data_IF_480026300057
#
_entry.id   IF_480026300057
#
_cell.length_a   1.000
_cell.length_b   1.000
_cell.length_c   1.000
_cell.angle_alpha   90.00
_cell.angle_beta   90.00
_cell.angle_gamma   90.00
#
_symmetry.space_group_name_H-M   'P 1'
#
loop_
_entity.id
_entity.type
_entity.pdbx_description
1 polymer ?
#
# COMPACT_ATOMS: atom_id res chain seq x y z
N UNK A 1 -21.64 3.80 6.10
CA UNK A 1 -21.50 2.51 7.00
C UNK A 1 -20.34 2.03 7.59
N UNK A 2 -19.30 2.24 6.78
CA UNK A 2 -17.78 2.67 7.13
C UNK A 2 -17.97 3.45 8.79
N UNK A 3 -18.20 4.54 8.78
CA UNK A 3 -18.04 5.49 10.07
C UNK A 3 -18.69 4.75 11.41
N UNK A 4 -19.55 3.75 11.82
CA UNK A 4 -19.82 3.55 12.80
C UNK A 4 -19.64 1.82 13.20
N UNK A 5 -18.37 1.48 12.50
CA UNK A 5 -17.57 0.68 13.02
C UNK A 5 -16.71 0.42 14.08
N UNK A 6 -15.79 1.85 13.53
CA UNK A 6 -15.15 1.74 15.22
C UNK A 6 -15.79 2.41 16.53
N UNK A 7 -16.66 3.22 16.67
CA UNK A 7 -17.38 3.24 17.55
C UNK A 7 -18.03 2.11 18.09
N UNK A 8 -18.78 1.13 17.34
CA UNK A 8 -19.11 -0.22 17.42
C UNK A 8 -18.08 -1.32 18.33
N UNK A 9 -17.36 -1.50 17.79
CA UNK A 9 -15.78 -2.07 18.28
C UNK A 9 -15.47 -1.37 19.66
N UNK A 10 -15.35 -0.64 19.68
CA UNK A 10 -15.31 -0.29 21.13
C UNK A 10 -16.35 -0.58 22.57
N UNK A 11 -17.84 -0.21 21.41
CA UNK A 11 -18.56 -0.79 22.58
C UNK A 11 -18.94 -1.99 22.87
N UNK A 12 -18.21 -2.32 21.91
CA UNK A 12 -18.19 -4.13 22.04
C UNK A 12 -17.61 -4.40 23.48
N UNK A 13 -16.34 -4.07 23.08
CA UNK A 13 -15.11 -4.40 24.18
C UNK A 13 -15.27 -3.93 25.41
N UNK A 14 -15.73 -2.90 25.48
CA UNK A 14 -15.81 -2.27 26.91
C UNK A 14 -17.06 -3.49 27.58
N UNK A 15 -18.38 -3.60 26.67
CA UNK A 15 -19.30 -4.32 27.21
C UNK A 15 -18.22 -5.76 27.78
N UNK A 16 -17.72 -6.64 26.75
CA UNK A 16 -16.88 -7.95 27.25
C UNK A 16 -16.33 -7.56 28.25
N UNK A 17 -15.43 -6.43 28.34
CA UNK A 17 -14.62 -6.29 29.79
C UNK A 17 -15.92 -6.13 30.70
N UNK A 18 -17.01 -5.80 30.70
CA UNK A 18 -17.80 -5.89 32.15
C UNK A 18 -17.95 -7.15 32.42
N UNK A 19 -18.66 -7.85 31.18
CA UNK A 19 -18.90 -9.22 31.37
C UNK A 19 -17.99 -10.10 31.64
N UNK A 20 -16.55 -9.81 32.05
CA UNK A 20 -15.68 -10.69 32.25
C UNK A 20 -15.08 -9.90 33.95
N UNK A 21 -16.06 -9.16 34.34
CA UNK A 21 -15.66 -8.28 35.64
C UNK A 21 -14.19 -7.56 35.23
N UNK A 22 -13.91 -7.09 34.44
CA UNK A 22 -12.41 -6.62 34.21
C UNK A 22 -12.66 -5.17 34.34
N UNK A 23 -11.78 -4.57 34.91
CA UNK A 23 -12.01 -2.73 34.30
C UNK A 23 -11.24 -2.15 33.17
N UNK A 24 -12.24 -2.29 32.04
CA UNK A 24 -11.93 -1.64 31.02
C UNK A 24 -10.55 -0.37 30.70
N UNK A 25 -10.60 0.33 31.66
CA UNK A 25 -9.51 1.38 31.61
C UNK A 25 -8.39 0.92 32.31
N UNK A 26 -8.42 -0.11 32.93
CA UNK A 26 -7.00 -0.73 33.67
C UNK A 26 -6.37 -1.94 32.11
N UNK A 27 -7.11 -2.54 31.72
CA UNK A 27 -7.07 -3.31 30.66
C UNK A 27 -5.99 -2.21 29.28
N UNK A 28 -7.49 -1.16 29.70
CA UNK A 28 -6.53 0.13 28.04
C UNK A 28 -5.29 0.44 28.86
N UNK A 29 -5.30 0.85 29.69
CA UNK A 29 -3.70 0.94 30.37
C UNK A 29 -2.48 0.73 30.66
N UNK A 30 -2.50 -1.14 30.41
CA UNK A 30 -1.87 -2.21 30.30
C UNK A 30 -1.74 -2.55 29.32
N UNK A 31 -2.40 -2.26 27.68
CA UNK A 31 -2.25 -2.85 26.21
C UNK A 31 -1.35 -1.60 25.73
N UNK A 32 -1.55 -0.36 26.61
CA UNK A 32 -1.10 0.97 25.81
C UNK A 32 0.41 0.86 26.54
N UNK A 33 0.67 0.33 27.72
CA UNK A 33 2.29 -0.16 28.08
C UNK A 33 2.51 -1.63 27.48
N UNK A 34 1.84 -2.13 26.99
CA UNK A 34 3.06 -3.15 26.28
C UNK A 34 2.63 -2.92 24.86
N UNK A 35 2.15 -1.86 24.50
CA UNK A 35 1.87 -1.93 22.75
C UNK A 35 2.96 -0.60 22.45
N UNK A 36 3.14 -0.11 23.62
CA UNK A 36 4.32 1.30 23.95
C UNK A 36 5.98 0.59 23.72
N UNK A 37 5.85 -0.71 24.70
CA UNK A 37 7.20 -1.60 24.72
C UNK A 37 7.15 -2.21 23.39
N UNK A 38 6.27 -2.83 22.88
CA UNK A 38 6.32 -3.57 21.53
C UNK A 38 6.72 -2.29 20.58
N UNK A 39 6.49 -1.68 20.57
CA UNK A 39 6.91 -0.08 19.70
C UNK A 39 8.37 0.15 19.60
N UNK A 40 8.90 0.41 20.84
CA UNK A 40 10.21 0.73 20.85
C UNK A 40 10.69 -0.25 20.58
N UNK A 41 10.46 -2.27 20.91
CA UNK A 41 11.35 -2.78 20.45
C UNK A 41 11.76 -3.22 18.30
N UNK A 42 10.53 -2.85 18.03
CA UNK A 42 10.88 -2.44 16.52
C UNK A 42 11.54 -1.39 15.73
N UNK A 43 11.66 -0.21 16.88
CA UNK A 43 12.35 0.93 16.19
C UNK A 43 13.73 0.79 15.86
N UNK A 44 14.42 0.04 16.29
CA UNK A 44 15.82 0.07 15.19
C UNK A 44 15.19 -0.81 14.24
N UNK A 45 14.53 -2.21 13.84
CA UNK A 45 14.39 -2.76 12.86
C UNK A 45 13.48 -1.38 11.22
N UNK A 46 12.55 -0.91 12.17
CA UNK A 46 12.23 0.10 10.95
C UNK A 46 13.22 1.06 10.90
N UNK A 47 13.92 1.82 11.49
CA UNK A 47 15.14 3.10 11.64
C UNK A 47 15.74 2.38 10.32
N UNK A 48 16.68 0.98 10.55
CA UNK A 48 17.46 -0.09 9.65
C UNK A 48 17.17 0.36 7.94
N UNK A 49 15.68 -0.66 8.19
CA UNK A 49 15.01 -0.53 6.70
C UNK A 49 14.71 1.05 5.82
N UNK A 50 14.52 2.10 7.06
CA UNK A 50 14.13 3.32 6.47
C UNK A 50 15.72 3.50 5.89
N UNK A 51 16.49 3.52 6.48
CA UNK A 51 18.10 3.29 6.24
C UNK A 51 18.63 3.53 4.56
N UNK A 52 17.75 1.86 4.89
CA UNK A 52 18.64 1.19 3.18
C UNK A 52 17.77 1.63 2.31
N UNK A 53 16.27 1.93 2.20
CA UNK A 53 15.81 2.22 1.35
C UNK A 53 15.76 3.65 1.09
N UNK A 54 16.22 4.59 1.99
CA UNK A 54 16.99 6.01 1.37
C UNK A 54 17.86 5.86 0.62
N UNK A 55 18.90 5.23 1.12
CA UNK A 55 20.21 4.85 0.23
C UNK A 55 19.64 4.27 -1.24
N UNK A 56 18.73 3.16 -1.16
CA UNK A 56 18.10 2.34 -2.70
C UNK A 56 17.89 4.10 -3.37
N UNK A 57 17.05 4.73 -3.10
CA UNK A 57 16.48 5.93 -3.75
C UNK A 57 17.63 7.27 -3.86
N UNK A 58 18.33 7.38 -3.23
CA UNK A 58 19.57 8.33 -3.51
C UNK A 58 20.37 7.49 -4.34
N UNK A 59 21.08 6.09 -4.55
CA UNK A 59 21.57 6.05 -5.50
C UNK A 59 21.37 5.88 -6.59
N UNK A 60 19.82 6.25 -6.83
CA UNK A 60 19.20 5.92 -8.12
C UNK A 60 18.62 4.97 -8.71
N UNK A 61 18.97 3.72 -8.11
CA UNK A 61 18.64 2.28 -7.91
C UNK A 61 16.92 2.39 -8.65
N UNK A 62 15.73 2.62 -7.94
CA UNK A 62 14.91 2.93 -8.30
C UNK A 62 14.36 3.84 -9.56
N UNK A 63 14.94 4.46 -10.04
CA UNK A 63 14.89 4.92 -11.98
C UNK A 63 15.67 4.06 -12.35
N UNK A 64 17.00 3.08 -12.27
CA UNK A 64 17.19 2.08 -13.17
C UNK A 64 16.41 1.24 -13.17
N UNK A 65 15.89 0.45 -12.47
CA UNK A 65 14.82 -0.33 -11.76
C UNK A 65 13.43 -0.11 -12.88
N UNK A 66 12.82 1.04 -12.28
CA UNK A 66 11.98 1.96 -13.30
C UNK A 66 12.07 1.26 -14.86
N UNK A 67 13.08 2.14 -15.31
CA UNK A 67 13.83 1.95 -17.20
C UNK A 67 13.84 0.93 -17.38
N UNK A 68 14.36 -0.24 -16.46
CA UNK A 68 14.46 -1.65 -17.10
C UNK A 68 13.17 -2.34 -17.05
N UNK A 69 12.31 -2.47 -15.92
CA UNK A 69 11.06 -3.24 -16.19
C UNK A 69 9.98 -2.03 -16.97
N UNK A 70 10.28 -0.77 -17.42
CA UNK A 70 9.22 0.07 -17.96
C UNK A 70 8.56 -1.02 -19.39
N UNK A 71 9.74 -1.43 -20.02
CA UNK A 71 9.41 -2.24 -21.36
C UNK A 71 8.74 -3.50 -21.11
N UNK A 72 8.91 -4.33 -20.26
CA UNK A 72 8.04 -5.58 -19.98
C UNK A 72 6.80 -5.10 -19.64
N UNK A 73 6.60 -3.98 -18.38
CA UNK A 73 5.30 -3.77 -18.11
C UNK A 73 4.16 -3.58 -18.86
N UNK A 74 4.98 -2.82 -19.98
CA UNK A 74 3.70 -1.93 -21.07
C UNK A 74 3.53 -3.15 -21.86
N UNK A 75 4.46 -4.45 -22.12
CA UNK A 75 3.45 -5.47 -22.98
C UNK A 75 2.86 -5.76 -21.95
N UNK A 76 2.59 -5.77 -20.59
CA UNK A 76 1.77 -6.75 -19.96
C UNK A 76 0.40 -6.08 -19.62
N UNK A 77 0.69 -4.59 -20.21
CA UNK A 77 -0.70 -3.22 -20.38
C UNK A 77 -0.29 -2.80 -19.02
N UNK A 78 0.49 -2.50 -18.56
CA UNK A 78 0.83 -1.45 -17.77
C UNK A 78 1.31 -0.52 -18.28
N UNK A 79 0.56 1.35 -18.24
CA UNK A 79 1.48 2.21 -18.17
C UNK A 79 2.77 2.46 -18.33
N UNK A 80 3.81 2.74 -19.04
CA UNK A 80 4.85 3.36 -19.06
C UNK A 80 4.86 4.31 -17.94
N UNK A 81 3.88 5.23 -17.72
CA UNK A 81 4.31 6.15 -17.05
C UNK A 81 4.32 5.64 -15.48
N UNK A 82 3.49 4.29 -15.27
CA UNK A 82 3.65 3.83 -14.02
C UNK A 82 4.46 3.09 -13.44
N UNK A 83 5.29 2.56 -14.54
CA UNK A 83 6.79 1.55 -14.16
C UNK A 83 7.37 2.11 -12.32
N UNK A 84 7.49 3.71 -12.61
CA UNK A 84 8.19 3.91 -11.87
C UNK A 84 7.37 3.86 -10.26
N UNK A 85 6.36 4.01 -9.97
CA UNK A 85 4.95 3.92 -9.20
C UNK A 85 4.88 2.33 -8.65
N UNK A 86 4.97 1.13 -9.78
CA UNK A 86 5.10 -0.19 -9.40
C UNK A 86 6.19 -0.36 -8.69
N UNK A 87 7.37 0.04 -9.13
CA UNK A 87 8.79 -0.34 -8.49
C UNK A 87 8.87 0.46 -6.98
N UNK A 88 8.42 1.42 -6.97
CA UNK A 88 8.38 2.25 -5.09
C UNK A 88 7.26 1.91 -4.24
N UNK A 89 6.07 1.22 -5.07
CA UNK A 89 5.42 1.04 -4.01
C UNK A 89 5.77 0.15 -2.87
N UNK A 90 6.49 -1.17 -3.33
CA UNK A 90 6.63 -2.30 -2.72
C UNK A 90 7.88 -1.54 -1.36
N UNK A 91 8.58 -0.47 -1.87
CA UNK A 91 9.90 -0.08 -1.22
C UNK A 91 9.29 1.40 -0.27
N UNK A 92 8.59 2.29 -0.46
CA UNK A 92 8.38 3.50 0.16
C UNK A 92 6.78 3.67 -0.43
N UNK A 93 5.87 3.69 0.93
CA UNK A 93 4.33 4.49 0.49
C UNK A 93 4.06 5.98 0.85
N UNK A 94 5.05 6.69 1.25
CA UNK A 94 5.35 8.16 1.34
C UNK A 94 5.46 8.86 0.17
N UNK A 95 6.59 8.05 -0.88
CA UNK A 95 7.20 7.79 -1.94
C UNK A 95 5.86 7.53 -2.89
N UNK A 96 5.10 6.58 -3.30
CA UNK A 96 4.68 6.07 -3.98
C UNK A 96 3.29 7.34 -4.35
N UNK A 97 3.04 7.88 -2.93
CA UNK A 97 1.57 8.58 -2.62
C UNK A 97 1.93 10.19 -3.09
N UNK A 98 3.37 10.42 -3.15
CA UNK A 98 4.09 12.02 -3.74
C UNK A 98 3.61 11.76 -5.07
N UNK A 99 4.59 10.67 -5.52
CA UNK A 99 4.15 10.31 -6.81
C UNK A 99 2.70 9.89 -7.54
N UNK A 100 1.96 9.53 -6.91
CA UNK A 100 0.39 9.57 -7.46
C UNK A 100 -0.18 10.80 -7.66
N UNK A 101 0.33 11.37 -6.40
CA UNK A 101 -0.56 12.92 -6.43
C UNK A 101 0.09 13.73 -7.88
N UNK A 102 1.52 13.41 -8.39
CA UNK A 102 1.80 14.47 -9.16
C UNK A 102 1.46 13.32 -10.94
N UNK A 103 1.32 12.30 -10.13
CA UNK A 103 0.62 11.27 -11.51
C UNK A 103 -0.85 12.30 -11.85
N UNK A 104 -1.66 12.70 -10.58
CA UNK A 104 -3.21 12.78 -10.80
C UNK A 104 -3.01 14.00 -11.13
N UNK A 105 -2.04 14.96 -11.28
CA UNK A 105 -1.96 16.26 -11.22
C UNK A 105 -2.02 16.92 -12.80
N UNK A 106 -0.83 15.53 -13.38
CA UNK A 106 -0.82 15.68 -14.63
C UNK A 106 -1.71 15.00 -15.41
N UNK A 107 -2.25 14.20 -15.51
CA UNK A 107 -3.38 13.34 -16.28
C UNK A 107 -4.58 13.34 -15.92
N UNK A 108 -4.80 13.96 -14.45
CA UNK A 108 -6.12 13.67 -13.91
C UNK A 108 -6.51 12.77 -13.69
N UNK A 109 -7.27 12.17 -12.43
CA UNK A 109 -8.22 11.54 -11.94
C UNK A 109 -9.39 10.83 -12.68
N UNK A 110 -9.45 11.05 -13.54
CA UNK A 110 -10.70 10.12 -14.25
C UNK A 110 -9.89 9.61 -15.58
N UNK A 111 -8.63 9.95 -15.82
CA UNK A 111 -7.79 9.08 -17.03
C UNK A 111 -7.35 7.69 -16.89
N UNK A 112 -7.36 6.94 -18.12
CA UNK A 112 -7.34 5.77 -17.41
C UNK A 112 -5.67 5.67 -16.64
N UNK A 113 -4.56 6.30 -17.04
CA UNK A 113 -3.52 6.48 -16.27
C UNK A 113 -3.92 6.74 -14.78
N UNK A 114 -4.58 7.90 -14.45
CA UNK A 114 -4.64 7.97 -13.20
C UNK A 114 -5.75 6.94 -12.39
N UNK A 115 -6.12 6.32 -12.82
CA UNK A 115 -7.13 5.31 -12.16
C UNK A 115 -6.36 4.06 -12.11
N UNK A 116 -5.52 3.96 -13.12
CA UNK A 116 -4.32 2.43 -12.68
C UNK A 116 -3.49 3.09 -11.77
N UNK A 117 -3.00 4.56 -11.25
CA UNK A 117 -2.41 4.89 -10.61
C UNK A 117 -2.56 4.57 -9.41
N UNK A 118 -3.74 5.29 -9.23
CA UNK A 118 -5.06 5.01 -7.61
C UNK A 118 -4.94 3.36 -7.73
N UNK A 119 -5.54 2.31 -8.44
CA UNK A 119 -5.43 0.83 -8.18
C UNK A 119 -4.18 0.62 -7.66
N UNK A 120 -2.74 0.89 -8.18
CA UNK A 120 -1.71 0.37 -7.68
C UNK A 120 -0.94 1.06 -6.71
N UNK A 121 -1.72 1.95 -5.93
CA UNK A 121 -1.26 2.61 -4.76
C UNK A 121 -1.94 1.39 -3.70
N UNK A 122 -3.32 1.58 -4.08
CA UNK A 122 -4.74 0.88 -3.17
C UNK A 122 -4.75 -0.65 -2.97
N UNK A 123 -4.24 -1.32 -4.07
CA UNK A 123 -4.19 -2.64 -4.30
C UNK A 123 -2.87 -3.23 -3.92
N UNK A 124 -1.88 -2.63 -3.63
CA UNK A 124 -0.79 -3.21 -2.93
C UNK A 124 -0.10 -2.46 -1.83
N UNK A 125 0.82 -2.98 -1.13
CA UNK A 125 1.58 -2.63 0.18
C UNK A 125 2.81 -3.07 0.52
N UNK A 126 3.16 -1.57 1.41
CA UNK A 126 5.04 -1.60 1.35
C UNK A 126 5.22 -3.07 1.86
N UNK A 127 5.73 -3.67 1.00
CA UNK A 127 6.33 -5.11 1.66
C UNK A 127 7.32 -5.26 2.54
N UNK A 128 8.13 -4.48 2.05
CA UNK A 128 9.78 -4.29 3.32
C UNK A 128 9.60 -3.89 4.27
N UNK A 129 8.42 -3.09 4.40
CA UNK A 129 8.31 -2.22 5.51
C UNK A 129 7.24 -3.74 6.23
N UNK A 130 6.18 -4.03 5.81
CA UNK A 130 5.61 -4.95 6.98
C UNK A 130 6.29 -6.65 7.02
N UNK A 131 6.98 -6.52 6.47
CA UNK A 131 8.31 -8.10 6.28
C UNK A 131 8.80 -7.67 7.32
N UNK A 132 9.53 -6.52 7.67
CA UNK A 132 10.68 -6.35 8.56
C UNK A 132 9.44 -6.08 9.59
N UNK A 133 8.68 -5.66 10.01
CA UNK A 133 7.49 -5.39 11.56
C UNK A 133 6.90 -7.03 11.71
N UNK A 134 6.79 -7.63 11.05
CA UNK A 134 6.05 -9.20 11.15
C UNK A 134 7.42 -9.91 11.33
N UNK A 135 8.34 -9.86 11.02
CA UNK A 135 9.55 -10.84 10.93
C UNK A 135 10.40 -11.11 11.70
N UNK A 136 10.22 -9.49 12.40
CA UNK A 136 11.35 -9.05 13.14
C UNK A 136 11.64 -9.72 14.46
N UNK A 137 9.91 -10.07 15.49
CA UNK A 137 9.36 -10.92 16.53
C UNK A 137 9.45 -12.72 16.26
N UNK A 138 9.60 -12.68 15.04
CA UNK A 138 9.57 -14.48 14.80
C UNK A 138 10.61 -14.83 14.43
N UNK A 139 10.83 -16.39 14.92
CA UNK A 139 12.24 -17.22 15.18
C UNK A 139 11.66 -17.94 13.11
N UNK A 140 11.15 -17.17 12.63
CA UNK A 140 10.78 -18.00 11.06
C UNK A 140 12.53 -17.29 10.07
N UNK A 141 13.14 -18.64 9.69
CA UNK A 141 14.48 -18.37 9.01
C UNK A 141 14.30 -17.69 7.94
N UNK A 142 13.72 -18.23 6.84
CA UNK A 142 13.37 -18.19 5.89
C UNK A 142 12.18 -17.14 5.07
N UNK A 143 12.46 -15.67 5.89
CA UNK A 143 11.77 -14.11 5.06
C UNK A 143 11.81 -14.04 4.23
N UNK A 144 12.97 -14.37 3.22
CA UNK A 144 13.12 -14.19 1.64
C UNK A 144 11.79 -15.17 0.48
N UNK A 145 11.28 -16.04 1.08
CA UNK A 145 10.18 -16.82 0.16
C UNK A 145 8.90 -15.93 0.31
N UNK A 146 8.72 -15.60 1.74
CA UNK A 146 7.51 -14.89 1.51
C UNK A 146 7.77 -13.19 0.84
N UNK A 147 8.72 -12.52 1.19
CA UNK A 147 9.13 -11.19 0.62
C UNK A 147 8.70 -11.70 -1.10
N UNK A 148 9.36 -12.97 -1.58
CA UNK A 148 9.44 -13.01 -3.13
C UNK A 148 7.94 -13.19 -3.31
N UNK A 149 7.23 -13.80 -2.55
CA UNK A 149 5.81 -14.50 -2.91
C UNK A 149 4.57 -12.93 -3.08
N UNK A 150 5.10 -12.02 -1.61
CA UNK A 150 4.30 -11.16 -1.65
C UNK A 150 4.61 -9.87 -2.73
N UNK A 151 5.79 -10.09 -3.54
CA UNK A 151 6.45 -9.18 -4.51
C UNK A 151 5.56 -9.53 -5.69
N UNK A 152 5.65 -10.83 -5.92
CA UNK A 152 4.64 -11.61 -7.07
C UNK A 152 2.95 -11.40 -7.46
N UNK A 153 2.70 -11.00 -6.05
CA UNK A 153 1.16 -11.30 -5.52
C UNK A 153 1.07 -9.49 -5.85
N UNK A 154 1.75 -8.62 -5.43
CA UNK A 154 1.63 -7.39 -6.00
C UNK A 154 1.79 -7.12 -6.84
N UNK A 155 2.51 -7.48 -7.82
CA UNK A 155 2.82 -6.99 -8.84
C UNK A 155 1.39 -7.68 -10.10
N UNK A 156 1.27 -9.13 -9.83
CA UNK A 156 -0.22 -9.86 -10.44
C UNK A 156 -1.13 -8.69 -9.97
N UNK A 157 -1.31 -7.74 -8.88
CA UNK A 157 -2.37 -6.84 -8.73
C UNK A 157 -2.30 -5.98 -9.06
N UNK A 158 -1.51 -5.27 -9.73
CA UNK A 158 -1.44 -4.39 -10.08
C UNK A 158 -1.30 -4.74 -11.65
N UNK A 159 -1.31 -5.72 -12.28
CA UNK A 159 -1.96 -6.26 -13.60
C UNK A 159 -3.23 -6.34 -13.24
N UNK A 160 -3.77 -6.92 -12.38
CA UNK A 160 -5.26 -6.91 -12.61
C UNK A 160 -6.42 -5.91 -12.15
N UNK A 161 -5.52 -4.68 -11.75
CA UNK A 161 -6.22 -3.38 -11.72
C UNK A 161 -6.18 -2.47 -12.73
N UNK A 162 -5.02 -2.76 -13.75
CA UNK A 162 -4.63 -1.82 -14.67
C UNK A 162 -5.65 -2.36 -15.66
N UNK A 163 -5.46 -3.80 -15.31
CA UNK A 163 -6.94 -4.72 -16.77
C UNK A 163 -8.34 -4.17 -16.55
N UNK A 164 -8.87 -3.98 -15.26
CA UNK A 164 -9.77 -4.00 -14.58
C UNK A 164 -10.37 -2.60 -15.10
N UNK A 165 -9.19 -1.35 -14.91
CA UNK A 165 -9.37 -0.39 -15.29
C UNK A 165 -9.72 0.30 -16.77
N UNK A 166 -9.22 -0.70 -17.63
CA UNK A 166 -9.34 -1.04 -18.90
C UNK A 166 -10.35 -1.40 -19.69
N UNK A 167 -10.91 -2.34 -18.77
CA UNK A 167 -12.28 -2.92 -19.14
C UNK A 167 -13.55 -1.44 -18.62
N UNK A 168 -13.03 -1.59 -17.60
CA UNK A 168 -14.40 -0.48 -17.01
C UNK A 168 -14.41 0.93 -17.86
N UNK A 169 -13.32 1.52 -18.41
CA UNK A 169 -13.42 2.18 -19.24
C UNK A 169 -13.61 2.10 -21.05
N UNK A 170 -13.68 1.20 -20.95
CA UNK A 170 -14.39 0.83 -22.27
C UNK A 170 -16.03 0.80 -21.96
N UNK A 171 -16.37 0.39 -20.72
CA UNK A 171 -17.49 0.11 -20.88
C UNK A 171 -18.15 1.25 -20.80
N UNK A 172 -18.26 2.33 -19.81
CA UNK A 172 -18.43 3.61 -19.00
C UNK A 172 -17.68 4.83 -20.40
N UNK A 173 -17.26 4.13 -21.66
CA UNK A 173 -16.95 5.33 -22.64
C UNK A 173 -18.29 6.36 -22.58
N UNK A 174 -18.18 7.76 -22.27
CA UNK A 174 -19.56 8.33 -22.49
C UNK A 174 -20.16 8.28 -24.21
N UNK A 175 -21.41 7.82 -24.10
CA UNK A 175 -22.13 7.61 -25.23
C UNK A 175 -22.27 9.33 -25.90
N UNK A 176 -21.96 8.85 -27.32
CA UNK A 176 -22.48 10.15 -27.90
C UNK A 176 -23.48 11.49 -27.32
N UNK A 177 -24.18 10.56 -26.34
CA UNK A 177 -25.68 11.74 -26.15
C UNK A 177 -25.38 12.45 -25.01
N UNK A 178 -24.48 12.39 -24.32
CA UNK A 178 -24.57 12.97 -22.81
C UNK A 178 -24.14 14.55 -23.59
N UNK A 179 -24.90 15.29 -22.95
CA UNK A 179 -25.14 16.86 -23.57
C UNK A 179 -23.77 17.58 -22.87
N UNK A 180 -22.76 18.41 -23.36
CA UNK A 180 -21.44 18.64 -22.81
C UNK A 180 -22.14 19.59 -21.94
N UNK A 181 -22.12 19.78 -20.55
CA UNK A 181 -22.40 20.80 -19.85
C UNK A 181 -21.27 21.81 -20.05
N UNK A 182 -21.28 22.74 -20.60
CA UNK A 182 -20.53 24.05 -20.55
C UNK A 182 -20.91 24.30 -19.20
#
# INVERSE_FOLDING_TARGET
MGDYIVPILFVALILIAAIKKKNPYQCMIEGAKEGFSASFGLFPNIMAIFLALSLMQASGLNDLLSRILSVPMQWLGIPKELAGLVVLRPVSGSGSLAMLNDVLAKYGPDSYIGRCATMIVDGCDTVFYIATIYFARTKVKNTGKAIAIALAVSFLSCLLGCWLCRICLLYTSPSPRDPKTS
#
